data_IF_066005406182
#
_entry.id   IF_066005406182
#
_cell.length_a   1.000
_cell.length_b   1.000
_cell.length_c   1.000
_cell.angle_alpha   90.00
_cell.angle_beta   90.00
_cell.angle_gamma   90.00
#
_symmetry.space_group_name_H-M   'P 1'
#
loop_
_entity.id
_entity.type
_entity.pdbx_description
1 polymer ?
#
# COMPACT_ATOMS: atom_id res chain seq x y z
N UNK A 1 48.14 -33.85 -18.96
CA UNK A 1 47.14 -33.35 -20.17
C UNK A 1 46.08 -31.94 -19.32
N UNK A 2 46.19 -30.98 -19.23
CA UNK A 2 44.92 -30.05 -18.59
C UNK A 2 43.68 -30.33 -18.75
N UNK A 3 42.52 -29.92 -18.01
CA UNK A 3 40.96 -29.50 -18.51
C UNK A 3 40.77 -28.58 -17.50
N UNK A 4 40.78 -27.33 -17.70
CA UNK A 4 40.55 -26.07 -17.00
C UNK A 4 39.13 -26.31 -16.70
N UNK A 5 39.09 -25.35 -15.46
CA UNK A 5 37.34 -25.60 -14.77
C UNK A 5 37.05 -23.85 -15.36
N UNK A 6 36.10 -24.11 -15.80
CA UNK A 6 35.10 -23.05 -16.56
C UNK A 6 34.12 -22.71 -16.10
N UNK A 7 34.32 -21.61 -14.60
CA UNK A 7 33.49 -21.22 -14.02
C UNK A 7 32.56 -19.84 -15.11
N UNK A 8 31.29 -20.60 -15.18
CA UNK A 8 30.02 -19.30 -15.65
C UNK A 8 29.95 -18.50 -14.39
N UNK A 9 30.48 -17.19 -14.13
CA UNK A 9 29.85 -16.10 -13.34
C UNK A 9 29.29 -15.12 -14.32
N UNK A 10 28.22 -14.82 -13.76
CA UNK A 10 26.95 -14.16 -14.80
C UNK A 10 27.67 -13.06 -14.51
N UNK A 11 28.11 -12.53 -15.53
CA UNK A 11 29.11 -11.11 -16.05
C UNK A 11 27.47 -9.91 -15.69
N UNK A 12 27.06 -9.49 -14.24
CA UNK A 12 26.09 -8.40 -14.66
C UNK A 12 27.20 -7.27 -15.02
N UNK A 13 26.29 -6.33 -16.04
CA UNK A 13 27.10 -5.45 -16.82
C UNK A 13 27.42 -4.32 -15.67
N UNK A 14 28.95 -3.63 -15.31
CA UNK A 14 29.00 -2.47 -14.34
C UNK A 14 28.16 -1.57 -14.76
N UNK A 15 27.50 -1.13 -15.55
CA UNK A 15 26.48 -0.17 -15.19
C UNK A 15 25.12 -0.64 -14.99
N UNK A 16 24.46 -1.36 -15.34
CA UNK A 16 23.43 -2.58 -14.17
C UNK A 16 23.90 -2.31 -12.75
N UNK A 17 25.21 -2.83 -12.80
CA UNK A 17 25.79 -2.88 -11.14
C UNK A 17 25.93 -1.42 -10.40
N UNK A 18 26.30 -0.54 -11.33
CA UNK A 18 26.27 0.74 -10.84
C UNK A 18 24.87 1.63 -10.29
N UNK A 19 24.00 1.28 -11.27
CA UNK A 19 22.57 1.61 -11.43
C UNK A 19 22.17 1.31 -10.13
N UNK A 20 22.13 -0.21 -9.61
CA UNK A 20 21.59 -0.84 -8.53
C UNK A 20 22.04 -0.16 -7.16
N UNK A 21 23.41 -0.28 -7.06
CA UNK A 21 24.27 0.51 -6.22
C UNK A 21 23.67 2.30 -6.12
N UNK A 22 23.52 2.93 -7.08
CA UNK A 22 22.82 4.14 -7.15
C UNK A 22 21.45 4.07 -6.25
N UNK A 23 20.42 3.10 -6.93
CA UNK A 23 19.28 2.79 -6.52
C UNK A 23 19.20 2.43 -4.88
N UNK A 24 20.19 1.24 -4.58
CA UNK A 24 20.08 1.18 -3.39
C UNK A 24 20.74 2.55 -2.11
N UNK A 25 21.79 3.25 -2.48
CA UNK A 25 22.05 3.91 -1.99
C UNK A 25 20.63 5.17 -1.36
N UNK A 26 20.08 5.20 -2.69
CA UNK A 26 19.41 6.48 -2.62
C UNK A 26 17.86 5.71 -1.64
N UNK A 27 17.56 4.31 -2.01
CA UNK A 27 16.97 3.60 -1.29
C UNK A 27 17.28 3.42 0.75
N UNK A 28 18.64 3.30 0.57
CA UNK A 28 18.84 3.68 2.55
C UNK A 28 19.00 4.82 2.79
N UNK A 29 19.46 6.08 1.96
CA UNK A 29 19.28 7.62 2.45
C UNK A 29 17.98 7.80 2.35
N UNK A 30 16.91 7.27 2.39
CA UNK A 30 15.33 7.43 1.76
C UNK A 30 14.86 6.58 3.54
N UNK A 31 15.26 5.29 3.62
CA UNK A 31 15.13 4.90 4.47
C UNK A 31 15.62 5.46 6.25
N UNK A 32 16.89 5.59 6.19
CA UNK A 32 17.21 6.77 7.15
C UNK A 32 17.28 8.25 7.16
N UNK A 33 16.58 8.73 6.36
CA UNK A 33 15.73 9.75 6.45
C UNK A 33 14.42 9.31 7.45
N UNK A 34 14.32 8.66 8.29
CA UNK A 34 13.61 9.11 9.73
C UNK A 34 14.15 10.11 10.71
N UNK A 35 14.16 11.69 9.06
CA UNK A 35 14.11 12.94 9.95
C UNK A 35 12.80 13.18 10.64
N UNK A 36 12.89 13.20 12.41
CA UNK A 36 11.81 13.40 12.75
C UNK A 36 10.57 14.21 12.15
N UNK A 37 9.72 13.39 12.29
CA UNK A 37 8.45 13.85 11.86
C UNK A 37 7.87 15.02 12.56
N UNK A 38 8.11 16.30 11.43
CA UNK A 38 7.91 17.24 12.27
C UNK A 38 6.03 17.60 12.73
N UNK A 39 5.93 17.71 14.13
CA UNK A 39 4.55 17.11 14.75
C UNK A 39 3.44 18.06 14.37
N UNK A 40 3.68 19.15 13.47
CA UNK A 40 2.74 19.87 12.76
C UNK A 40 2.54 19.63 11.19
N UNK A 41 2.64 19.16 10.54
CA UNK A 41 2.59 18.33 9.42
C UNK A 41 1.24 17.52 9.13
N UNK A 42 0.72 18.36 8.39
CA UNK A 42 -0.57 17.81 7.60
C UNK A 42 -0.86 16.13 6.54
N UNK A 43 -1.66 15.39 6.69
CA UNK A 43 -1.50 14.09 5.97
C UNK A 43 -2.50 13.94 5.67
N UNK A 44 -2.70 13.85 4.14
CA UNK A 44 -4.11 13.29 3.27
C UNK A 44 -4.20 11.89 3.02
N UNK A 45 -4.78 11.16 3.03
CA UNK A 45 -4.92 9.37 2.68
C UNK A 45 -5.98 9.45 1.70
N UNK A 46 -5.70 9.15 0.54
CA UNK A 46 -7.00 9.24 -0.33
C UNK A 46 -7.12 8.10 -0.47
N UNK A 47 -8.54 7.42 -1.09
CA UNK A 47 -9.03 5.77 -1.32
C UNK A 47 -9.70 6.13 -2.48
N UNK A 48 -8.89 5.44 -3.41
CA UNK A 48 -9.76 5.43 -4.94
C UNK A 48 -10.57 4.06 -4.98
N UNK A 49 -11.70 4.10 -5.57
CA UNK A 49 -12.76 3.41 -5.30
C UNK A 49 -13.43 3.45 -3.89
N UNK A 50 -13.09 4.15 -3.02
CA UNK A 50 -13.76 3.75 -1.68
C UNK A 50 -14.86 3.80 -1.73
N UNK A 51 -15.75 3.63 -2.53
CA UNK A 51 -17.28 2.85 -2.98
C UNK A 51 -17.09 1.27 -3.04
N UNK A 52 -16.21 0.52 -3.30
CA UNK A 52 -15.58 -0.37 -3.79
C UNK A 52 -15.59 -1.36 -2.22
N UNK A 53 -15.60 -2.92 -2.50
CA UNK A 53 -15.53 -4.36 -1.96
C UNK A 53 -14.64 -3.86 -1.07
N UNK A 54 -12.99 -3.45 -1.37
CA UNK A 54 -11.54 -3.95 -0.93
C UNK A 54 -11.74 -2.59 0.24
N UNK A 55 -12.55 -1.55 -0.16
CA UNK A 55 -12.29 -0.27 0.41
C UNK A 55 -12.69 -0.54 1.78
N UNK A 56 -14.43 -0.89 1.59
CA UNK A 56 -15.66 -1.93 2.88
C UNK A 56 -14.98 -2.58 3.80
N UNK A 57 -14.11 -3.77 3.18
CA UNK A 57 -13.77 -4.62 3.55
C UNK A 57 -12.55 -4.65 4.17
N UNK A 58 -11.83 -3.79 3.68
CA UNK A 58 -10.29 -3.98 4.95
C UNK A 58 -9.35 -2.49 4.77
N UNK A 59 -9.50 -1.93 3.57
CA UNK A 59 -9.06 -0.42 3.81
C UNK A 59 -9.76 0.37 5.09
N UNK A 60 -11.23 0.92 4.94
CA UNK A 60 -11.47 1.65 6.08
C UNK A 60 -11.28 0.64 7.69
N UNK A 61 -11.63 -0.86 7.79
CA UNK A 61 -11.31 -1.19 9.36
C UNK A 61 -9.88 -0.96 9.72
N UNK A 62 -8.87 -1.49 8.45
CA UNK A 62 -7.21 -1.08 8.66
C UNK A 62 -7.15 0.20 9.46
N UNK A 63 -7.87 1.12 8.87
CA UNK A 63 -7.34 2.21 8.98
C UNK A 63 -8.06 2.59 9.98
N UNK A 64 -9.56 2.21 10.55
CA UNK A 64 -9.55 2.67 12.17
C UNK A 64 -9.49 2.10 13.10
N UNK A 65 -8.25 0.45 12.62
CA UNK A 65 -7.84 -0.07 13.64
C UNK A 65 -6.17 1.10 14.33
N UNK A 66 -5.59 1.39 12.74
CA UNK A 66 -4.74 2.03 13.22
C UNK A 66 -5.01 3.56 13.76
N UNK A 67 -6.11 4.47 13.60
CA UNK A 67 -6.79 5.60 14.62
C UNK A 67 -6.76 5.04 15.68
N UNK A 68 -7.56 4.31 16.28
CA UNK A 68 -7.85 3.83 17.53
C UNK A 68 -6.38 3.46 17.82
N UNK A 69 -5.25 2.76 17.64
CA UNK A 69 -4.11 2.78 18.12
C UNK A 69 -3.69 3.40 18.26
N UNK A 70 -3.49 4.77 17.66
CA UNK A 70 -2.82 6.09 17.97
C UNK A 70 -1.59 5.98 16.80
N UNK A 71 -1.63 5.09 16.01
CA UNK A 71 -0.23 4.89 15.27
C UNK A 71 -0.77 5.47 13.96
N UNK A 72 -1.40 6.97 13.78
CA UNK A 72 -1.58 7.77 12.49
C UNK A 72 -1.34 9.32 13.26
N UNK A 73 -0.71 9.65 12.25
CA UNK A 73 -0.56 11.30 12.54
C UNK A 73 -1.71 11.73 13.07
N UNK A 74 -1.49 13.06 13.87
CA UNK A 74 -2.36 13.69 14.52
C UNK A 74 -3.32 14.38 13.85
N UNK A 75 -2.76 14.94 13.13
CA UNK A 75 -3.43 15.80 11.20
C UNK A 75 -3.91 14.92 10.39
N UNK A 76 -4.15 13.97 10.64
CA UNK A 76 -4.32 13.05 9.05
C UNK A 76 -5.87 13.57 9.05
N UNK A 77 -6.11 13.81 7.14
CA UNK A 77 -7.61 13.34 6.88
C UNK A 77 -7.64 12.33 5.64
N UNK A 78 -8.91 11.74 5.82
CA UNK A 78 -9.27 10.63 4.74
C UNK A 78 -10.59 11.19 3.77
N UNK A 79 -9.88 11.13 2.45
CA UNK A 79 -10.76 11.18 1.14
C UNK A 79 -11.26 10.02 0.48
N UNK A 80 -12.17 9.73 0.68
CA UNK A 80 -12.62 8.91 -0.43
C UNK A 80 -12.82 9.19 -1.84
N UNK A 81 -12.42 8.88 -2.66
CA UNK A 81 -12.50 8.86 -4.36
C UNK A 81 -13.04 8.29 -5.24
N UNK A 82 -14.29 8.41 -5.56
CA UNK A 82 -15.11 7.16 -6.90
C UNK A 82 -16.25 7.61 -7.08
N UNK A 83 -16.89 6.87 -8.28
CA UNK A 83 -17.83 7.49 -9.67
C UNK A 83 -18.92 7.47 -8.80
N UNK A 84 -19.42 6.74 -7.93
CA UNK A 84 -20.88 6.90 -7.19
C UNK A 84 -21.15 7.51 -6.19
N UNK A 85 -21.96 8.47 -6.94
CA UNK A 85 -22.87 9.25 -5.76
C UNK A 85 -23.64 8.56 -4.17
N UNK A 86 -22.53 8.48 -3.15
CA UNK A 86 -22.94 7.88 -1.99
C UNK A 86 -22.08 8.70 -1.28
N UNK A 87 -23.31 9.20 -0.28
CA UNK A 87 -22.62 10.15 1.58
C UNK A 87 -21.65 8.85 2.21
N UNK A 88 -20.82 10.09 3.07
CA UNK A 88 -19.83 9.47 3.79
C UNK A 88 -20.70 8.52 4.79
N UNK A 89 -21.64 8.88 5.33
CA UNK A 89 -22.68 8.01 6.28
C UNK A 89 -23.19 6.80 5.86
N UNK A 90 -23.54 6.72 4.53
CA UNK A 90 -23.72 5.37 4.21
C UNK A 90 -22.69 4.72 3.78
N UNK A 91 -21.24 4.99 3.91
CA UNK A 91 -20.32 4.09 3.72
C UNK A 91 -19.64 3.68 5.11
N UNK A 92 -19.78 4.38 5.78
CA UNK A 92 -19.90 4.03 7.59
C UNK A 92 -21.39 3.49 8.13
N UNK A 93 -22.09 3.37 7.45
CA UNK A 93 -23.38 2.49 7.94
C UNK A 93 -23.12 1.35 8.19
N UNK A 94 -22.54 0.92 6.98
CA UNK A 94 -22.38 -0.93 6.61
C UNK A 94 -20.31 -1.14 7.14
N UNK A 95 -19.98 -0.32 7.87
CA UNK A 95 -18.65 -0.63 7.99
C UNK A 95 -17.93 -1.30 8.99
N UNK A 96 -19.09 -0.77 10.59
CA UNK A 96 -19.15 -1.37 11.76
C UNK A 96 -18.93 -2.91 11.55
N UNK A 97 -19.97 -3.72 10.85
CA UNK A 97 -19.78 -4.86 10.54
C UNK A 97 -18.38 -5.96 10.70
N UNK A 98 -17.65 -5.00 9.52
CA UNK A 98 -16.10 -5.61 9.20
C UNK A 98 -14.92 -5.33 10.51
N UNK A 99 -15.44 -4.03 10.91
CA UNK A 99 -14.25 -3.08 11.88
C UNK A 99 -14.36 -3.90 13.25
N UNK A 100 -15.53 -4.66 13.52
CA UNK A 100 -15.41 -5.25 14.95
C UNK A 100 -15.30 -4.65 16.40
N UNK A 101 -15.91 -2.94 16.48
CA UNK A 101 -16.14 -2.71 17.39
C UNK A 101 -16.59 -2.03 18.46
N UNK A 102 -15.68 -1.96 19.58
CA UNK A 102 -16.02 -2.76 21.01
C UNK A 102 -16.89 -1.29 21.52
N UNK A 103 -17.99 -2.02 23.02
CA UNK A 103 -18.76 -0.33 23.50
C UNK A 103 -17.64 0.86 23.78
N UNK A 104 -16.52 0.29 24.45
CA UNK A 104 -15.73 1.90 24.44
C UNK A 104 -15.09 2.18 23.78
N UNK A 105 -14.74 1.90 21.99
CA UNK A 105 -14.44 2.40 20.94
C UNK A 105 -15.41 3.14 20.28
N UNK A 106 -16.53 3.23 20.73
CA UNK A 106 -17.48 4.51 20.29
C UNK A 106 -17.13 5.42 19.91
N UNK A 107 -17.22 6.51 20.72
CA UNK A 107 -16.08 7.79 20.86
C UNK A 107 -15.27 8.18 19.61
N UNK A 108 -14.16 7.15 19.96
CA UNK A 108 -12.94 7.16 18.78
C UNK A 108 -13.83 6.96 17.37
N UNK A 109 -14.68 5.94 17.17
CA UNK A 109 -14.93 5.59 15.80
C UNK A 109 -15.69 7.37 15.53
N UNK A 110 -16.52 7.71 15.87
CA UNK A 110 -17.28 8.64 15.79
C UNK A 110 -16.93 10.10 15.27
N UNK A 111 -14.96 10.23 15.86
CA UNK A 111 -13.78 10.95 15.35
C UNK A 111 -13.71 10.75 14.72
N UNK A 112 -13.27 9.31 14.15
CA UNK A 112 -12.60 8.44 12.82
C UNK A 112 -14.02 9.27 11.67
N UNK A 113 -15.25 8.35 11.98
CA UNK A 113 -16.33 8.98 10.62
C UNK A 113 -16.08 10.65 10.67
N UNK A 114 -15.88 11.48 11.29
CA UNK A 114 -15.80 13.03 11.18
C UNK A 114 -14.59 13.15 10.75
N UNK A 115 -13.24 12.56 10.79
CA UNK A 115 -12.36 12.86 9.52
C UNK A 115 -12.15 12.33 8.64
N UNK A 116 -13.09 11.31 7.78
CA UNK A 116 -13.33 11.04 6.54
C UNK A 116 -14.11 11.86 5.62
N UNK A 117 -14.00 12.36 4.64
CA UNK A 117 -14.51 12.98 3.13
C UNK A 117 -14.62 12.32 1.87
N UNK A 118 -15.36 12.91 1.04
CA UNK A 118 -15.73 11.76 0.21
C UNK A 118 -16.18 12.98 -1.11
N UNK A 119 -15.39 12.52 -2.60
CA UNK A 119 -15.72 12.95 -3.53
C UNK A 119 -16.24 12.09 -4.42
N UNK A 120 -17.01 12.87 -5.35
CA UNK A 120 -17.67 11.84 -6.43
C UNK A 120 -17.21 12.58 -7.91
N UNK A 121 -16.25 12.03 -8.38
CA UNK A 121 -15.67 12.12 -9.81
C UNK A 121 -15.44 11.41 -10.90
N UNK A 122 -15.03 11.59 -11.75
CA UNK A 122 -14.43 10.52 -12.78
C UNK A 122 -12.88 9.90 -12.65
N UNK A 123 -12.56 8.90 -13.01
CA UNK A 123 -10.87 8.34 -13.00
C UNK A 123 -10.78 8.93 -14.50
N UNK A 124 -10.85 9.58 -15.31
CA UNK A 124 -10.93 9.72 -16.91
C UNK A 124 -10.10 11.20 -17.46
N UNK A 125 -11.02 12.25 -16.33
CA UNK A 125 -10.65 13.67 -16.57
C UNK A 125 -9.79 14.41 -15.54
N UNK A 126 -9.33 15.48 -16.16
CA UNK A 126 -7.98 16.42 -15.18
C UNK A 126 -8.86 17.28 -14.75
N UNK A 127 -9.85 17.42 -14.58
CA UNK A 127 -10.58 19.04 -14.23
C UNK A 127 -11.06 18.11 -13.17
N UNK A 128 -11.37 16.86 -13.24
CA UNK A 128 -11.74 16.51 -11.70
C UNK A 128 -10.81 15.92 -10.66
N UNK A 129 -9.48 15.77 -11.09
CA UNK A 129 -8.39 15.97 -10.15
C UNK A 129 -7.73 17.34 -9.61
N UNK A 130 -7.85 18.22 -10.36
CA UNK A 130 -8.15 19.58 -10.13
C UNK A 130 -8.77 19.98 -8.64
N UNK A 131 -10.60 19.66 -8.89
CA UNK A 131 -11.79 19.24 -8.26
C UNK A 131 -10.79 18.98 -6.48
N UNK A 132 -10.49 17.65 -6.81
CA UNK A 132 -9.28 16.62 -5.73
C UNK A 132 -8.72 17.49 -5.35
N UNK A 133 -7.85 17.84 -6.35
CA UNK A 133 -6.46 18.55 -5.07
C UNK A 133 -7.43 20.22 -4.64
N UNK A 134 -8.06 20.76 -4.82
CA UNK A 134 -9.07 22.03 -4.66
C UNK A 134 -9.37 21.49 -2.82
N UNK A 135 -10.05 20.57 -2.98
CA UNK A 135 -10.78 20.08 -1.71
C UNK A 135 -10.01 19.31 -0.47
N UNK A 136 -8.28 18.90 -1.57
CA UNK A 136 -7.23 18.54 -0.36
C UNK A 136 -6.73 19.56 0.41
N UNK A 137 -6.87 20.78 -0.32
CA UNK A 137 -6.32 22.07 0.22
C UNK A 137 -6.60 22.79 1.28
N UNK A 138 -8.16 22.98 1.13
CA UNK A 138 -8.97 22.98 1.93
C UNK A 138 -9.52 22.35 2.97
N UNK A 139 -9.04 21.03 3.12
CA UNK A 139 -9.05 20.05 4.81
C UNK A 139 -7.53 20.03 4.90
N UNK A 140 -6.62 19.81 4.46
CA UNK A 140 -5.70 20.87 4.72
C UNK A 140 -5.12 21.54 5.88
N UNK A 141 -5.95 22.92 5.59
CA UNK A 141 -5.94 24.69 5.85
C UNK A 141 -4.69 25.06 5.88
N UNK A 142 -3.82 24.34 4.88
CA UNK A 142 -2.48 24.97 4.45
C UNK A 142 -2.25 24.59 3.10
N UNK A 143 -1.48 25.12 2.51
CA UNK A 143 -1.07 24.78 1.27
C UNK A 143 -0.13 23.72 1.16
N UNK A 144 0.37 22.76 1.65
CA UNK A 144 1.56 21.82 2.13
C UNK A 144 0.75 20.66 3.24
N UNK A 145 0.81 19.74 2.70
CA UNK A 145 0.57 18.57 3.15
C UNK A 145 0.94 17.39 2.55
N UNK A 146 1.41 15.99 3.20
CA UNK A 146 1.83 14.84 2.98
C UNK A 146 0.68 14.28 2.21
N UNK A 147 0.43 13.70 1.15
CA UNK A 147 -0.43 12.95 0.37
C UNK A 147 0.34 11.11 0.26
N UNK A 148 -0.87 10.51 0.51
CA UNK A 148 -0.87 8.69 0.47
C UNK A 148 -2.51 8.93 -0.71
N UNK A 149 -2.00 7.68 -1.83
CA UNK A 149 -2.31 8.00 -3.00
C UNK A 149 -2.91 6.05 -3.33
N UNK A 150 -3.79 5.40 -2.59
CA UNK A 150 -4.60 4.38 -1.98
C UNK A 150 -5.33 4.07 -3.83
N UNK A 151 -4.67 3.41 -4.19
CA UNK A 151 -5.13 2.36 -5.66
C UNK A 151 -5.79 1.21 -5.39
N UNK A 152 -7.06 1.69 -5.17
CA UNK A 152 -7.77 -0.06 -5.37
C UNK A 152 -9.16 -0.25 -6.42
N UNK A 153 -8.46 0.22 -7.97
CA UNK A 153 -8.95 0.40 -8.82
C UNK A 153 -8.06 -0.87 -9.76
N UNK A 154 -8.96 -1.42 -10.69
CA UNK A 154 -8.70 -2.62 -11.65
C UNK A 154 -7.58 -2.05 -12.65
N UNK A 155 -6.57 -2.91 -13.06
CA UNK A 155 -5.26 -2.51 -13.36
C UNK A 155 -5.28 -1.73 -14.58
N UNK A 156 -5.96 -2.12 -15.45
CA UNK A 156 -6.49 -1.29 -16.69
C UNK A 156 -6.64 0.29 -16.37
N UNK A 157 -6.99 1.11 -15.23
CA UNK A 157 -7.14 2.51 -15.01
C UNK A 157 -6.02 2.89 -13.75
N UNK A 158 -4.84 1.89 -13.97
CA UNK A 158 -3.71 2.72 -13.07
C UNK A 158 -2.68 3.71 -14.02
N UNK A 159 -2.54 3.53 -15.31
CA UNK A 159 -1.45 4.08 -16.01
C UNK A 159 -2.41 6.01 -16.13
N UNK A 160 -3.68 5.89 -16.56
CA UNK A 160 -4.11 7.06 -16.47
C UNK A 160 -4.62 7.69 -14.94
N UNK A 161 -4.82 6.80 -14.58
CA UNK A 161 -5.12 7.83 -12.78
C UNK A 161 -3.77 7.95 -12.37
N UNK A 162 -2.66 7.55 -12.73
CA UNK A 162 -1.50 7.95 -11.83
C UNK A 162 -0.46 9.27 -12.97
N UNK A 163 -0.68 9.03 -14.19
CA UNK A 163 -0.97 10.43 -14.97
C UNK A 163 -1.43 11.73 -14.46
N UNK A 164 -2.50 11.15 -14.35
CA UNK A 164 -3.23 12.65 -14.09
C UNK A 164 -3.18 12.96 -11.97
N UNK A 165 -2.77 12.33 -11.38
CA UNK A 165 -2.20 12.39 -9.90
C UNK A 165 -0.95 13.15 -10.05
N UNK A 166 -0.37 12.71 -11.03
CA UNK A 166 1.62 13.29 -11.21
C UNK A 166 0.89 14.63 -11.57
N UNK A 167 0.31 14.64 -12.67
CA UNK A 167 -0.12 16.11 -13.11
C UNK A 167 -0.48 17.44 -12.01
N UNK A 168 -1.92 16.82 -11.51
CA UNK A 168 -2.95 17.61 -11.42
C UNK A 168 -2.82 17.91 -9.05
N UNK A 169 -2.09 16.72 -8.92
CA UNK A 169 -2.07 16.18 -7.27
C UNK A 169 -1.26 16.28 -6.55
N UNK A 170 0.25 16.99 -7.58
CA UNK A 170 1.08 16.58 -6.36
C UNK A 170 1.47 17.70 -5.85
N UNK A 171 1.87 17.69 -4.71
CA UNK A 171 2.09 18.69 -3.47
C UNK A 171 3.89 19.30 -3.58
N UNK A 172 3.79 20.84 -3.37
CA UNK A 172 4.80 21.58 -3.68
C UNK A 172 5.93 20.83 -2.21
N UNK A 173 7.40 21.11 -2.36
CA UNK A 173 8.40 20.54 -1.76
C UNK A 173 8.21 21.91 -0.66
N UNK A 174 8.22 20.91 0.79
CA UNK A 174 9.01 20.07 0.85
C UNK A 174 8.10 18.90 1.02
N UNK A 175 6.30 18.83 0.35
CA UNK A 175 6.14 17.53 0.80
C UNK A 175 6.25 15.86 -0.10
N UNK A 176 5.47 15.24 0.14
CA UNK A 176 6.06 14.08 -0.56
C UNK A 176 4.31 13.67 -0.83
N UNK A 177 4.92 12.71 -1.99
CA UNK A 177 3.61 11.67 -2.71
C UNK A 177 3.98 10.55 -2.47
N UNK A 178 3.11 9.85 -1.93
CA UNK A 178 3.43 7.71 -1.77
C UNK A 178 1.92 7.76 -2.78
N UNK A 179 2.23 6.41 -3.83
CA UNK A 179 1.42 5.33 -4.46
C UNK A 179 1.65 4.57 -3.80
N UNK A 180 0.24 3.82 -2.88
CA UNK A 180 -0.36 2.23 -2.74
C UNK A 180 -0.60 1.70 -3.72
N UNK A 181 -0.48 0.56 -4.62
CA UNK A 181 -1.02 0.03 -5.60
C UNK A 181 -1.22 -1.48 -5.52
N UNK A 182 -2.36 -1.57 -5.42
CA UNK A 182 -3.04 -3.78 -5.23
C UNK A 182 -2.71 -4.43 -6.55
N UNK A 183 -2.25 -6.02 -6.79
CA UNK A 183 -1.50 -6.37 -7.75
C UNK A 183 -2.83 -6.09 -8.50
N UNK A 184 -2.76 -7.04 -10.27
CA UNK A 184 -1.13 -7.57 -10.41
C UNK A 184 -0.65 -6.25 -10.86
N UNK A 185 0.92 -6.63 -11.05
CA UNK A 185 2.11 -5.84 -11.27
C UNK A 185 3.25 -6.15 -11.53
N UNK A 186 3.84 -5.76 -13.03
CA UNK A 186 5.26 -5.48 -13.24
C UNK A 186 6.74 -5.14 -12.42
N UNK A 187 6.10 -3.66 -12.17
CA UNK A 187 7.39 -2.88 -11.31
C UNK A 187 7.58 -2.38 -10.11
N UNK A 188 6.77 -1.22 -9.89
CA UNK A 188 6.82 -0.12 -8.83
C UNK A 188 6.20 -0.93 -7.48
N UNK A 189 6.83 -0.11 -6.06
CA UNK A 189 6.46 -0.90 -4.87
C UNK A 189 5.34 -1.30 -4.29
N UNK A 190 5.00 -2.40 -3.71
CA UNK A 190 3.78 -3.17 -4.00
C UNK A 190 3.21 -3.64 -2.93
N UNK A 191 1.66 -3.39 -3.01
CA UNK A 191 0.99 -4.39 -1.68
C UNK A 191 1.48 -5.78 -1.78
N UNK A 192 1.91 -6.67 -0.84
CA UNK A 192 1.54 -7.98 -1.04
C UNK A 192 1.30 -8.60 0.40
N UNK A 193 0.23 -8.39 0.59
CA UNK A 193 -0.66 -8.56 1.79
C UNK A 193 0.12 -9.74 2.97
N UNK A 194 0.29 -10.60 2.41
CA UNK A 194 1.33 -11.59 3.07
C UNK A 194 2.72 -11.18 3.50
N UNK A 195 3.04 -10.37 2.74
CA UNK A 195 4.12 -9.25 3.45
C UNK A 195 4.28 -8.61 4.89
N UNK A 196 2.99 -8.39 5.27
CA UNK A 196 2.21 -7.99 6.54
C UNK A 196 1.86 -8.71 7.52
N UNK A 197 1.78 -10.19 7.23
CA UNK A 197 1.18 -10.96 7.93
C UNK A 197 2.70 -11.44 9.10
N UNK A 198 2.14 -11.60 10.17
CA UNK A 198 3.22 -11.39 11.43
C UNK A 198 4.48 -12.81 11.34
N UNK A 199 3.95 -13.91 10.93
CA UNK A 199 4.54 -15.32 10.77
C UNK A 199 5.33 -14.80 9.73
N UNK A 200 5.20 -14.30 8.82
CA UNK A 200 5.71 -13.82 7.81
C UNK A 200 7.37 -12.96 7.65
N UNK A 201 6.76 -12.36 8.76
CA UNK A 201 7.72 -10.91 8.94
C UNK A 201 8.66 -11.43 9.97
N UNK A 202 8.34 -12.76 10.83
CA UNK A 202 9.30 -13.30 12.14
C UNK A 202 10.12 -14.24 11.29
N UNK A 203 10.13 -14.77 9.46
CA UNK A 203 10.88 -15.35 9.11
C UNK A 203 12.48 -14.67 9.35
N UNK A 204 12.38 -13.37 9.11
CA UNK A 204 13.66 -12.67 8.80
C UNK A 204 14.95 -12.54 10.46
N UNK A 205 13.86 -12.47 11.11
CA UNK A 205 13.96 -12.38 12.86
C UNK A 205 14.33 -14.00 13.39
N UNK A 206 13.82 -14.83 13.00
CA UNK A 206 14.29 -15.96 13.02
C UNK A 206 15.05 -16.79 12.47
N UNK A 207 15.41 -16.51 10.99
CA UNK A 207 16.74 -16.92 10.05
C UNK A 207 17.90 -15.79 10.88
N UNK A 208 18.53 -14.84 11.03
CA UNK A 208 19.33 -13.94 11.35
C UNK A 208 19.37 -13.14 12.58
N UNK A 209 18.38 -13.53 13.69
CA UNK A 209 18.75 -13.11 15.19
C UNK A 209 19.41 -14.34 15.66
N UNK A 210 19.11 -15.80 15.69
CA UNK A 210 19.51 -16.28 15.87
C UNK A 210 20.65 -17.17 15.72
N UNK A 211 21.81 -17.76 16.19
CA UNK A 211 23.24 -17.80 15.48
C UNK A 211 23.49 -19.29 15.39
N UNK A 212 22.14 -20.24 16.32
CA UNK A 212 21.68 -21.64 15.39
C UNK A 212 21.47 -22.00 14.13
N UNK A 213 20.26 -21.06 13.72
CA UNK A 213 19.55 -21.09 12.84
C UNK A 213 20.21 -20.60 11.34
N UNK A 214 20.95 -19.51 11.74
CA UNK A 214 22.03 -19.06 11.11
C UNK A 214 22.67 -20.24 10.39
N UNK A 215 23.50 -20.99 10.93
CA UNK A 215 24.25 -21.65 11.16
C UNK A 215 23.66 -23.34 10.39
N UNK A 216 22.58 -23.72 10.29
CA UNK A 216 21.78 -24.51 9.28
C UNK A 216 21.12 -24.38 8.59
N UNK A 217 20.82 -22.87 7.99
CA UNK A 217 19.96 -22.47 6.76
C UNK A 217 21.32 -22.11 5.54
N UNK A 218 21.17 -23.78 5.23
CA UNK A 218 22.07 -23.99 4.22
C UNK A 218 21.74 -25.10 3.50
N UNK A 219 22.35 -25.57 2.31
CA UNK A 219 22.19 -27.03 1.01
C UNK A 219 22.52 -28.09 1.54
N UNK A 220 23.65 -28.32 2.72
CA UNK A 220 23.90 -29.17 3.57
C UNK A 220 23.29 -29.68 4.67
N UNK A 221 22.70 -28.83 5.25
CA UNK A 221 21.72 -29.04 6.56
C UNK A 221 20.03 -29.25 6.30
N UNK A 222 19.77 -28.38 5.17
CA UNK A 222 18.10 -28.57 4.56
C UNK A 222 17.91 -29.11 3.35
N UNK A 223 17.23 -30.56 3.64
CA UNK A 223 17.32 -31.37 2.36
C UNK A 223 16.00 -31.18 1.54
N UNK A 224 15.20 -30.31 1.97
CA UNK A 224 13.76 -29.62 1.54
C UNK A 224 13.40 -28.43 1.66
N UNK A 225 12.51 -27.51 1.19
CA UNK A 225 11.61 -26.02 1.71
C UNK A 225 10.52 -26.64 0.73
N UNK A 226 9.26 -26.73 2.27
CA UNK A 226 7.98 -26.79 0.95
C UNK A 226 7.07 -25.61 1.28
N UNK A 227 6.66 -25.01 0.86
CA UNK A 227 5.82 -23.54 0.72
C UNK A 227 4.10 -24.16 -0.16
N UNK A 228 3.39 -24.12 1.05
CA UNK A 228 1.67 -24.45 1.53
C UNK A 228 1.07 -23.79 1.27
N UNK A 229 0.63 -23.30 0.17
CA UNK A 229 -0.82 -22.87 0.03
C UNK A 229 -1.91 -23.46 0.12
N UNK A 230 -3.20 -23.46 0.79
CA UNK A 230 -4.51 -24.44 0.88
C UNK A 230 -5.60 -23.19 1.19
N UNK A 231 -6.41 -23.50 0.49
CA UNK A 231 -7.71 -22.90 0.75
C UNK A 231 -9.24 -23.78 0.89
N UNK A 232 -9.78 -23.59 1.26
CA UNK A 232 -11.27 -24.71 1.22
C UNK A 232 -12.50 -24.23 0.98
N UNK A 233 -12.13 -22.98 -0.09
CA UNK A 233 -13.41 -22.23 -0.81
C UNK A 233 -12.95 -22.48 -2.55
N UNK A 234 -13.86 -22.54 -2.83
CA UNK A 234 -13.59 -22.67 -4.54
C UNK A 234 -13.66 -21.26 -4.79
N UNK A 235 -14.21 -21.45 -6.50
CA UNK A 235 -13.82 -19.77 -6.69
C UNK A 235 -15.01 -18.79 -6.90
N UNK A 236 -15.77 -19.39 -5.96
CA UNK A 236 -17.49 -18.43 -5.26
C UNK A 236 -17.81 -17.71 -6.37
N UNK A 237 -18.12 -17.77 -7.69
CA UNK A 237 -18.56 -17.03 -8.94
C UNK A 237 -17.63 -15.72 -9.16
N UNK A 238 -16.55 -15.92 -9.31
CA UNK A 238 -15.22 -14.99 -9.66
C UNK A 238 -14.25 -16.26 -10.57
N UNK A 239 -15.19 -17.16 -11.05
CA UNK A 239 -14.40 -18.27 -12.17
C UNK A 239 -13.63 -17.43 -13.75
N UNK A 240 -14.32 -16.51 -13.75
CA UNK A 240 -13.97 -16.23 -15.19
C UNK A 240 -12.79 -15.37 -15.05
N UNK A 241 -12.51 -14.53 -13.88
CA UNK A 241 -11.46 -13.48 -13.15
C UNK A 241 -10.35 -14.47 -12.85
N UNK A 242 -10.34 -15.82 -12.58
CA UNK A 242 -9.80 -16.91 -12.40
C UNK A 242 -8.96 -17.39 -13.22
N UNK A 243 -9.78 -17.87 -14.04
CA UNK A 243 -9.71 -18.29 -15.49
C UNK A 243 -7.95 -17.40 -16.41
N UNK A 244 -8.49 -16.38 -16.37
CA UNK A 244 -7.61 -15.25 -16.73
C UNK A 244 -6.34 -15.18 -16.25
N UNK A 245 -5.85 -15.52 -14.97
CA UNK A 245 -4.58 -15.66 -14.25
C UNK A 245 -4.65 -17.22 -13.63
N UNK A 246 -5.41 -17.73 -13.86
CA UNK A 246 -4.97 -19.25 -13.03
C UNK A 246 -3.98 -18.65 -11.73
N UNK A 247 -4.15 -20.30 -10.74
CA UNK A 247 -3.23 -20.38 -9.13
C UNK A 247 -1.68 -19.91 -9.50
N UNK A 248 -1.25 -19.29 -10.80
CA UNK A 248 -0.02 -19.43 -10.35
C UNK A 248 0.68 -17.79 -10.28
N UNK A 249 -0.06 -16.96 -10.37
CA UNK A 249 -0.13 -15.29 -11.04
C UNK A 249 -0.67 -14.40 -9.49
#
# INVERSE_FOLDING_TARGET
MNKTQANQQDSVSPTVKATLNCIYKRICSEICRTESVKPSTSHIFFIFDASGDLAKKKIYPTLSWLYRDGLLPERIRFIGYARNLITIEKIFENAPKYMKIQEDERETYEKFVHINFYVVDSYDNGKDFENLNVEANKLSKQDSAHRIFYLALPPSIYESVTELISKHCRPKSPDWLRLIVEKPFKEIYRIVHYLGKEMVQNIIVLRFANQILSRVWNRDSIAAVNIIFKEDIGTQGRGDYFDEFGIIR
#
